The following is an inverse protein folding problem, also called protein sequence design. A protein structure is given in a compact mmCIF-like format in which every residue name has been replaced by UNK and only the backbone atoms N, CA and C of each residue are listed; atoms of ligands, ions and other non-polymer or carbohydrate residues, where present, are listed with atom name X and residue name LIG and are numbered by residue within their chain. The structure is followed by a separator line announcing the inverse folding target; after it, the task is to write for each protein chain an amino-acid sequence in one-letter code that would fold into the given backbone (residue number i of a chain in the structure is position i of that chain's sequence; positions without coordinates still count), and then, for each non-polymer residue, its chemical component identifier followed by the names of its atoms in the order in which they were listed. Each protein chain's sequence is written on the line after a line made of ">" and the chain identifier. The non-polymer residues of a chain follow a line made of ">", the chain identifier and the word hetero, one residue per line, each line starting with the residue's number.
data_IF_298600753197
#
_entry.id   IF_298600753197
#
_cell.length_a   1.000
_cell.length_b   1.000
_cell.length_c   1.000
_cell.angle_alpha   90.00
_cell.angle_beta   90.00
_cell.angle_gamma   90.00
#
_symmetry.space_group_name_H-M   'P 1'
#
loop_
_entity.id
_entity.type
_entity.pdbx_description
1 polymer ?
#
# COMPACT_ATOMS: atom_id res chain seq x y z
N UNK A 1 56.18 55.84 -15.84
CA UNK A 1 55.25 55.50 -16.65
C UNK A 1 55.41 54.71 -17.79
N UNK A 2 55.48 53.51 -17.96
CA UNK A 2 54.33 52.95 -19.48
C UNK A 2 54.34 51.66 -19.05
N UNK A 3 53.18 50.66 -19.23
CA UNK A 3 52.66 49.76 -18.82
C UNK A 3 52.57 48.31 -19.94
N UNK A 4 52.20 47.52 -19.48
CA UNK A 4 52.14 45.99 -20.14
C UNK A 4 51.75 44.86 -19.27
N UNK A 5 50.78 44.56 -19.45
CA UNK A 5 49.72 43.27 -18.46
C UNK A 5 49.71 42.48 -19.30
N UNK A 6 49.64 41.15 -19.33
CA UNK A 6 49.47 39.79 -19.63
C UNK A 6 49.30 38.46 -18.92
N UNK A 7 48.01 38.30 -18.47
CA UNK A 7 46.98 37.63 -18.55
C UNK A 7 47.93 35.87 -18.89
N UNK A 8 46.86 35.02 -18.03
CA UNK A 8 46.74 33.53 -18.40
C UNK A 8 46.58 32.61 -16.69
N UNK A 9 45.23 32.46 -16.06
CA UNK A 9 43.94 31.85 -17.08
C UNK A 9 43.71 30.28 -17.33
N UNK A 10 43.93 30.32 -15.52
CA UNK A 10 43.54 28.19 -16.02
C UNK A 10 42.20 27.98 -15.71
N UNK A 11 41.14 28.33 -15.50
CA UNK A 11 39.97 27.37 -15.85
C UNK A 11 39.16 26.28 -14.37
N UNK A 12 38.52 26.81 -13.53
CA UNK A 12 37.35 26.06 -12.55
C UNK A 12 36.35 25.07 -13.11
N UNK A 13 37.10 24.25 -13.59
CA UNK A 13 36.22 22.96 -14.17
C UNK A 13 35.18 22.86 -13.21
N UNK A 14 33.73 23.96 -12.84
CA UNK A 14 33.02 23.42 -12.07
C UNK A 14 31.84 22.43 -12.82
N UNK A 15 31.64 20.86 -12.29
CA UNK A 15 31.36 20.22 -12.72
C UNK A 15 29.79 20.74 -11.80
N UNK A 16 28.67 21.05 -12.87
CA UNK A 16 27.43 21.01 -12.23
C UNK A 16 26.52 19.57 -12.82
N UNK A 17 26.95 19.28 -11.04
CA UNK A 17 25.94 17.81 -11.53
C UNK A 17 24.30 18.45 -11.74
N UNK A 18 24.16 17.81 -12.97
CA UNK A 18 22.66 18.18 -12.93
C UNK A 18 21.72 17.46 -12.18
N UNK A 19 21.42 17.77 -11.12
CA UNK A 19 20.48 17.62 -10.19
C UNK A 19 19.38 17.21 -10.93
N UNK A 20 18.83 16.12 -11.97
CA UNK A 20 17.74 16.30 -12.39
C UNK A 20 16.64 16.47 -11.68
N UNK A 21 15.52 16.87 -11.52
CA UNK A 21 14.54 16.98 -10.85
C UNK A 21 14.07 15.16 -10.30
N UNK A 22 14.16 14.63 -9.06
CA UNK A 22 13.25 13.58 -8.71
C UNK A 22 11.61 14.04 -8.47
N UNK A 23 11.13 13.58 -9.45
CA UNK A 23 9.75 13.43 -9.97
C UNK A 23 9.19 14.04 -8.88
N UNK A 24 8.59 14.66 -8.41
CA UNK A 24 7.27 14.78 -7.63
C UNK A 24 6.27 13.49 -8.32
N UNK A 25 6.41 12.82 -7.61
CA UNK A 25 5.43 11.78 -7.95
C UNK A 25 3.56 12.43 -7.15
N UNK A 26 2.99 12.74 -7.41
CA UNK A 26 2.01 13.30 -7.03
C UNK A 26 1.27 11.76 -6.20
N UNK A 27 1.36 12.68 -4.69
CA UNK A 27 1.02 11.24 -3.56
C UNK A 27 -0.28 10.96 -4.11
N UNK A 28 -0.72 9.85 -4.33
CA UNK A 28 -1.60 8.95 -4.99
C UNK A 28 -3.24 9.26 -3.64
N UNK A 29 -4.03 9.56 -3.68
CA UNK A 29 -4.50 9.80 -2.39
C UNK A 29 -5.16 8.23 -2.12
N UNK A 30 -4.93 7.88 -0.66
CA UNK A 30 -4.70 7.34 0.05
C UNK A 30 -6.39 6.26 0.16
N UNK A 31 -6.48 4.64 -0.31
CA UNK A 31 -7.58 4.66 -0.02
C UNK A 31 -8.16 3.57 0.72
N UNK A 32 -9.27 4.74 1.42
CA UNK A 32 -9.56 3.64 3.11
C UNK A 32 -10.51 2.31 2.42
N UNK A 33 -11.07 1.46 3.22
CA UNK A 33 -11.52 0.59 2.95
C UNK A 33 -12.03 0.02 4.38
N UNK A 34 -13.43 -0.75 4.42
CA UNK A 34 -14.19 -1.10 5.76
C UNK A 34 -14.78 -2.31 5.14
N UNK A 35 -14.70 -3.56 5.91
CA UNK A 35 -15.70 -4.47 5.85
C UNK A 35 -16.13 -5.12 7.36
N UNK A 36 -17.35 -4.17 7.24
CA UNK A 36 -18.23 -4.34 8.47
C UNK A 36 -17.47 -3.21 9.32
N UNK A 37 -17.70 -1.30 9.46
CA UNK A 37 -17.37 -0.48 10.14
C UNK A 37 -17.72 -0.83 11.85
N UNK A 38 -16.75 -0.57 12.63
CA UNK A 38 -16.91 -0.83 13.92
C UNK A 38 -17.78 0.61 14.64
N UNK A 39 -18.29 1.00 13.91
CA UNK A 39 -19.70 2.46 14.52
C UNK A 39 -20.65 1.96 14.21
N UNK A 40 -20.92 0.57 13.21
CA UNK A 40 -22.21 -0.05 13.00
C UNK A 40 -22.74 -1.15 13.87
N UNK A 41 -23.39 -0.64 14.80
CA UNK A 41 -24.35 -1.42 15.71
C UNK A 41 -24.20 -3.03 15.72
N UNK A 42 -24.00 -3.71 14.71
CA UNK A 42 -23.79 -4.94 14.05
C UNK A 42 -22.59 -5.89 13.72
N UNK A 43 -21.79 -4.91 13.90
CA UNK A 43 -20.06 -5.14 13.24
C UNK A 43 -19.55 -5.82 14.24
N UNK A 44 -19.79 -7.02 14.68
CA UNK A 44 -18.94 -7.51 15.77
C UNK A 44 -17.67 -8.55 15.34
N UNK A 45 -17.39 -8.23 14.07
CA UNK A 45 -16.47 -9.23 13.56
C UNK A 45 -16.08 -7.81 11.82
N UNK A 46 -14.83 -7.71 11.80
CA UNK A 46 -14.73 -6.65 11.15
C UNK A 46 -13.19 -6.57 10.24
N UNK A 47 -12.57 -5.65 9.35
CA UNK A 47 -11.71 -5.41 8.79
C UNK A 47 -11.71 -3.72 8.64
N UNK A 48 -10.73 -3.00 9.15
CA UNK A 48 -10.94 -1.61 7.97
C UNK A 48 -9.36 -1.18 8.11
N UNK A 49 -8.84 -0.17 7.26
CA UNK A 49 -7.82 0.21 6.75
C UNK A 49 -7.83 1.37 5.76
N UNK A 50 -6.47 0.94 5.00
CA UNK A 50 -6.32 2.30 3.99
C UNK A 50 -5.24 1.45 3.27
N UNK A 51 -5.33 1.95 2.24
CA UNK A 51 -3.89 1.40 0.78
C UNK A 51 -3.41 2.27 0.42
N UNK A 52 -2.10 2.34 0.99
CA UNK A 52 -1.41 3.62 0.31
C UNK A 52 -0.16 2.67 -0.69
N UNK A 53 -0.93 3.62 -2.15
CA UNK A 53 -0.56 3.30 -3.09
C UNK A 53 1.30 3.75 -3.60
N UNK A 54 1.91 3.27 -4.19
CA UNK A 54 3.75 3.46 -4.64
C UNK A 54 3.42 3.33 -5.61
N UNK A 55 4.72 3.73 -6.50
CA UNK A 55 4.82 3.33 -8.27
C UNK A 55 4.74 2.12 -8.32
N UNK A 56 5.22 1.15 -7.89
CA UNK A 56 5.27 -0.39 -8.37
C UNK A 56 4.39 -1.33 -7.25
N UNK A 57 4.19 -0.82 -6.14
CA UNK A 57 3.95 -1.22 -4.93
C UNK A 57 2.74 -0.50 -4.37
N UNK A 58 1.63 -1.44 -3.03
CA UNK A 58 1.07 -0.97 -2.52
C UNK A 58 1.47 -1.20 -1.40
N UNK A 59 0.92 -0.57 -0.27
CA UNK A 59 0.99 -1.25 1.35
C UNK A 59 -0.62 -1.24 1.92
N UNK A 60 -1.02 -2.01 2.10
CA UNK A 60 -2.38 -2.13 2.98
C UNK A 60 -2.27 -2.53 4.91
N UNK A 61 -2.47 -0.80 5.39
CA UNK A 61 -2.45 -0.82 7.02
C UNK A 61 -4.21 -1.03 7.19
N UNK A 62 -4.16 -1.46 8.45
CA UNK A 62 -5.13 -1.22 8.99
C UNK A 62 -5.77 -2.13 10.65
N UNK A 63 -6.77 -2.96 10.97
CA UNK A 63 -6.81 -3.44 11.89
C UNK A 63 -8.23 -4.54 11.49
N UNK A 64 -7.35 -5.93 11.85
CA UNK A 64 -9.35 -6.80 12.05
C UNK A 64 -9.33 -6.95 13.52
N UNK A 65 -10.61 -7.22 13.36
CA UNK A 65 -11.23 -7.96 15.16
C UNK A 65 -12.12 -8.39 14.44
N UNK A 66 -12.10 -9.35 15.91
CA UNK A 66 -13.65 -10.56 16.44
C UNK A 66 -13.64 -10.83 17.43
N UNK A 67 -14.89 -9.54 17.95
CA UNK A 67 -15.86 -9.52 19.44
C UNK A 67 -16.80 -10.92 19.40
N UNK A 68 -17.28 -11.72 18.12
CA UNK A 68 -18.38 -12.56 18.45
C UNK A 68 -18.68 -13.76 18.19
N UNK A 69 -18.78 -14.64 17.92
CA UNK A 69 -18.92 -16.02 17.27
C UNK A 69 -18.04 -17.04 17.96
N UNK A 70 -17.87 -18.02 17.16
CA UNK A 70 -16.78 -19.05 17.45
C UNK A 70 -15.61 -19.32 16.17
N UNK A 71 -14.42 -19.56 16.08
CA UNK A 71 -13.42 -19.94 15.15
C UNK A 71 -12.91 -18.99 14.92
N UNK A 72 -12.45 -18.12 13.30
CA UNK A 72 -11.69 -16.57 13.57
C UNK A 72 -12.29 -16.28 12.29
N UNK A 73 -11.97 -14.71 12.45
CA UNK A 73 -11.75 -14.01 11.27
C UNK A 73 -10.71 -13.64 10.46
N UNK A 74 -10.68 -12.80 9.01
CA UNK A 74 -9.50 -13.50 8.14
C UNK A 74 -9.60 -12.09 6.96
N UNK A 75 -8.46 -11.35 7.52
CA UNK A 75 -8.69 -10.33 6.29
C UNK A 75 -7.47 -10.92 4.68
N UNK A 76 -7.71 -10.59 3.59
CA UNK A 76 -7.20 -10.96 2.79
C UNK A 76 -6.69 -10.19 1.77
N UNK A 77 -5.64 -10.30 1.06
CA UNK A 77 -5.22 -9.06 0.26
C UNK A 77 -4.47 -9.74 -0.80
N UNK A 78 -4.40 -9.43 -2.27
CA UNK A 78 -4.07 -9.80 -3.61
C UNK A 78 -3.68 -8.73 -4.12
N UNK A 79 -2.33 -8.69 -4.89
CA UNK A 79 -2.34 -7.88 -6.06
C UNK A 79 -2.07 -7.91 -7.59
N UNK A 80 -2.40 -7.64 -8.00
CA UNK A 80 -2.69 -7.35 -9.92
C UNK A 80 -1.89 -6.51 -10.40
N UNK A 81 -1.29 -7.46 -11.53
CA UNK A 81 -0.46 -5.84 -12.58
C UNK A 81 -1.49 -6.86 -14.16
N UNK A 82 -2.54 -5.64 -14.34
CA UNK A 82 -3.21 -6.18 -15.41
C UNK A 82 -4.55 -7.28 -15.09
N UNK A 83 -4.71 -8.33 -15.26
CA UNK A 83 -5.36 -9.49 -15.14
C UNK A 83 -4.38 -10.34 -14.07
N UNK A 84 -3.51 -10.26 -14.18
CA UNK A 84 -2.61 -11.22 -13.36
C UNK A 84 -2.10 -11.29 -11.75
N UNK A 85 -2.58 -11.99 -11.36
CA UNK A 85 -2.27 -11.74 -9.58
C UNK A 85 -0.93 -11.77 -9.56
N UNK A 86 -0.11 -11.17 -9.14
CA UNK A 86 1.53 -10.99 -8.63
C UNK A 86 1.24 -10.75 -6.95
N UNK A 87 2.30 -12.19 -6.63
CA UNK A 87 2.83 -12.73 -5.69
C UNK A 87 1.42 -13.54 -5.11
N UNK A 88 1.89 -13.63 -3.54
CA UNK A 88 1.06 -14.83 -2.90
C UNK A 88 -0.30 -13.95 -2.40
N UNK A 89 -1.03 -14.49 -2.10
CA UNK A 89 -2.28 -14.41 -1.43
C UNK A 89 -1.99 -13.98 0.01
N UNK A 90 -1.92 -12.78 0.13
CA UNK A 90 -1.77 -12.55 2.11
C UNK A 90 -2.88 -12.23 2.75
N UNK A 91 -3.12 -12.94 3.88
CA UNK A 91 -3.91 -13.13 5.32
C UNK A 91 -3.32 -12.72 6.03
N UNK A 92 -4.24 -12.01 6.83
CA UNK A 92 -4.69 -11.51 8.84
C UNK A 92 -5.61 -12.31 8.88
N UNK A 93 -5.15 -13.14 10.04
CA UNK A 93 -6.61 -13.47 11.00
C UNK A 93 -6.36 -13.48 12.44
N UNK A 94 -7.68 -13.68 13.06
CA UNK A 94 -7.83 -13.11 14.38
C UNK A 94 -8.84 -13.95 14.92
N UNK A 95 -8.33 -14.97 16.23
CA UNK A 95 -9.67 -15.75 16.56
C UNK A 95 -10.37 -15.26 18.01
N UNK A 96 -11.21 -16.14 18.08
CA UNK A 96 -12.26 -15.49 19.19
C UNK A 96 -11.66 -15.70 20.31
N UNK A 97 -12.14 -14.33 21.05
CA UNK A 97 -11.80 -13.97 22.59
C UNK A 97 -10.31 -13.46 22.14
N UNK A 98 -9.73 -13.10 20.89
CA UNK A 98 -8.17 -12.26 20.80
C UNK A 98 -9.16 -10.69 20.55
N UNK A 99 -7.65 -9.81 21.16
CA UNK A 99 -7.69 -8.74 20.96
C UNK A 99 -7.70 -8.38 19.24
N UNK A 100 -8.16 -7.42 19.38
CA UNK A 100 -8.01 -6.35 18.01
C UNK A 100 -6.59 -6.18 16.99
N UNK A 101 -6.06 -6.70 16.04
CA UNK A 101 -5.06 -6.63 15.39
C UNK A 101 -4.77 -5.83 14.46
N UNK A 102 -3.64 -5.33 14.47
CA UNK A 102 -2.96 -4.41 13.46
C UNK A 102 -2.46 -4.87 12.46
N UNK A 103 -2.05 -4.34 10.74
CA UNK A 103 -1.91 -4.88 10.44
C UNK A 103 -0.71 -3.82 9.20
N UNK A 104 0.08 -4.59 8.85
CA UNK A 104 0.89 -4.08 7.43
C UNK A 104 1.23 -5.14 6.46
N UNK A 105 0.46 -4.77 5.37
CA UNK A 105 0.75 -5.59 4.07
C UNK A 105 1.66 -5.24 3.39
N UNK A 106 2.62 -5.57 2.55
CA UNK A 106 3.18 -4.80 1.60
C UNK A 106 2.52 -5.95 0.27
N UNK A 107 2.50 -5.42 -1.32
CA UNK A 107 1.51 -6.03 -1.87
C UNK A 107 2.24 -5.33 -3.19
N UNK A 108 2.34 -6.42 -4.21
CA UNK A 108 3.52 -6.12 -5.46
C UNK A 108 5.14 -6.87 -5.72
N UNK A 109 5.30 -5.73 -6.19
CA UNK A 109 6.89 -6.24 -6.65
C UNK A 109 7.41 -5.05 -7.22
N UNK A 110 8.20 -4.64 -6.45
CA UNK A 110 9.38 -3.45 -6.93
C UNK A 110 10.26 -3.68 -8.40
N UNK A 111 10.61 -5.12 -8.70
CA UNK A 111 11.31 -4.92 -9.70
C UNK A 111 10.35 -5.62 -11.15
N UNK A 112 8.72 -5.47 -10.96
CA UNK A 112 7.85 -5.52 -12.27
C UNK A 112 7.95 -4.46 -12.69
N UNK A 113 8.52 -4.34 -14.12
CA UNK A 113 8.26 -3.14 -14.73
C UNK A 113 6.76 -2.79 -15.12
N UNK A 114 6.17 -1.71 -14.16
CA UNK A 114 5.04 -1.00 -14.86
C UNK A 114 3.93 -1.27 -13.24
N UNK A 115 4.61 -1.85 -12.29
CA UNK A 115 3.85 -2.45 -11.03
C UNK A 115 2.91 -3.04 -11.23
N UNK A 116 1.96 -3.10 -9.67
CA UNK A 116 0.59 -3.26 -9.65
C UNK A 116 -0.10 -1.97 -10.23
N UNK A 117 -1.81 -2.89 -10.51
CA UNK A 117 -2.75 -1.64 -10.80
C UNK A 117 -4.07 -1.77 -9.94
N UNK A 118 -3.84 -2.45 -9.41
CA UNK A 118 -5.00 -3.24 -8.26
C UNK A 118 -4.59 -4.08 -7.34
N UNK A 119 -5.55 -3.66 -6.03
CA UNK A 119 -5.62 -4.64 -5.18
C UNK A 119 -6.59 -5.07 -4.64
N UNK A 120 -6.73 -6.30 -4.15
CA UNK A 120 -8.39 -6.15 -4.05
C UNK A 120 -7.99 -7.08 -2.47
N UNK A 121 -9.51 -6.82 -1.94
CA UNK A 121 -9.82 -6.83 -0.65
C UNK A 121 -10.64 -8.07 -0.16
N UNK A 122 -10.82 -9.28 0.57
CA UNK A 122 -11.96 -9.70 1.54
C UNK A 122 -11.67 -9.73 2.52
N UNK A 123 -13.15 -9.76 3.70
CA UNK A 123 -13.26 -10.21 4.88
C UNK A 123 -14.08 -11.56 4.78
N UNK A 124 -13.58 -12.54 5.56
CA UNK A 124 -14.00 -13.75 5.62
C UNK A 124 -13.78 -13.69 7.83
N UNK A 125 -15.76 -14.38 8.12
CA UNK A 125 -15.99 -14.58 9.56
C UNK A 125 -16.42 -15.68 9.80
N UNK A 126 -16.83 -16.49 10.64
CA UNK A 126 -17.88 -17.53 10.70
C UNK A 126 -19.11 -17.02 10.62
N UNK A 127 -19.36 -15.94 10.97
CA UNK A 127 -20.46 -15.25 10.88
C UNK A 127 -21.31 -14.95 9.45
N UNK A 128 -20.20 -15.24 8.62
CA UNK A 128 -20.44 -14.98 7.42
C UNK A 128 -20.81 -16.26 6.65
N UNK A 129 -22.06 -16.46 5.97
CA UNK A 129 -22.19 -17.75 5.53
C UNK A 129 -20.95 -18.03 4.53
N UNK A 130 -20.33 -17.19 4.03
CA UNK A 130 -19.25 -16.83 2.87
C UNK A 130 -18.32 -15.83 3.09
N UNK A 131 -17.25 -15.87 2.64
CA UNK A 131 -16.44 -14.69 2.32
C UNK A 131 -17.17 -13.71 2.33
N UNK A 132 -16.87 -12.21 2.28
CA UNK A 132 -17.27 -10.99 1.27
C UNK A 132 -16.90 -11.02 0.22
N UNK A 133 -17.58 -10.60 -1.24
CA UNK A 133 -17.14 -10.45 -2.21
C UNK A 133 -16.03 -9.40 -1.99
N UNK A 134 -15.43 -9.57 -3.43
CA UNK A 134 -13.72 -8.66 -3.17
C UNK A 134 -13.96 -7.50 -3.87
N UNK A 135 -13.71 -6.53 -2.73
CA UNK A 135 -13.36 -5.27 -3.24
C UNK A 135 -12.08 -4.87 -4.04
N UNK A 136 -12.44 -4.04 -5.11
CA UNK A 136 -11.17 -3.80 -5.95
C UNK A 136 -10.73 -2.53 -5.67
N UNK A 137 -9.71 -2.20 -5.76
CA UNK A 137 -9.38 -0.77 -5.71
C UNK A 137 -7.82 -0.75 -6.64
N UNK A 138 -8.00 0.90 -6.95
CA UNK A 138 -7.54 0.11 -8.45
C UNK A 138 -6.66 2.01 -8.86
N UNK A 139 -5.52 1.73 -9.12
CA UNK A 139 -4.18 3.01 -9.00
C UNK A 139 -4.21 3.60 -10.60
#
# INVERSE_FOLDING_TARGET
>A
MNTRKILAGVLAAGAMALAAPAGAQAAVPDDPYGFCWPSASDCANGTSGTIVWSNRTATATGTIWHYSGSGSSQAQFRAFAGDKQIGKLDTRTVHAGGADEGYSVGLGDTDLRGGINRVDIRFCSPTLTNCSVWAHFYK
#
